data_IF_301039924483
#
_entry.id   IF_301039924483
#
_cell.length_a   1.000
_cell.length_b   1.000
_cell.length_c   1.000
_cell.angle_alpha   90.00
_cell.angle_beta   90.00
_cell.angle_gamma   90.00
#
_symmetry.space_group_name_H-M   'P 1'
#
loop_
_entity.id
_entity.type
_entity.pdbx_description
1 polymer ?
#
# COMPACT_ATOMS: atom_id res chain seq x y z
N UNK A 1 -33.51 -8.71 12.58
CA UNK A 1 -32.72 -8.14 12.41
C UNK A 1 -31.64 -8.37 13.71
N UNK A 2 -30.79 -9.08 12.95
CA UNK A 2 -29.87 -9.93 14.60
C UNK A 2 -28.72 -8.61 14.36
N UNK A 3 -28.57 -8.21 15.26
CA UNK A 3 -28.05 -7.32 15.75
C UNK A 3 -26.25 -7.68 15.68
N UNK A 4 -25.75 -7.55 14.74
CA UNK A 4 -24.31 -7.73 14.27
C UNK A 4 -23.52 -7.70 15.91
N UNK A 5 -22.75 -8.85 16.00
CA UNK A 5 -22.39 -7.98 17.54
C UNK A 5 -20.92 -7.15 16.70
N UNK A 6 -20.39 -6.39 18.21
CA UNK A 6 -19.28 -5.34 17.41
C UNK A 6 -17.83 -6.21 17.48
N UNK A 7 -17.40 -6.27 15.90
CA UNK A 7 -16.42 -6.73 15.99
C UNK A 7 -15.15 -6.27 17.26
N UNK A 8 -14.35 -6.82 17.77
CA UNK A 8 -12.85 -6.63 18.29
C UNK A 8 -12.11 -5.94 17.47
N UNK A 9 -11.30 -4.45 17.69
CA UNK A 9 -10.71 -4.17 16.67
C UNK A 9 -9.06 -4.98 17.30
N UNK A 10 -8.47 -5.30 15.89
CA UNK A 10 -6.99 -6.32 16.40
C UNK A 10 -5.90 -4.96 16.67
N UNK A 11 -5.22 -5.25 17.75
CA UNK A 11 -4.39 -4.42 18.56
C UNK A 11 -3.29 -4.00 17.35
N UNK A 12 -3.25 -2.77 17.15
CA UNK A 12 -2.49 -2.39 16.04
C UNK A 12 -0.93 -1.85 17.20
N UNK A 13 0.33 -2.68 16.52
CA UNK A 13 1.62 -2.69 17.68
C UNK A 13 2.55 -2.20 17.03
N UNK A 14 2.31 -1.69 15.64
CA UNK A 14 2.93 -0.54 14.95
C UNK A 14 3.42 0.65 15.42
N UNK A 15 4.37 1.12 15.48
CA UNK A 15 4.69 2.34 15.91
C UNK A 15 3.96 3.46 14.84
N UNK A 16 3.66 4.52 14.82
CA UNK A 16 3.37 5.32 13.81
C UNK A 16 4.10 6.09 13.93
N UNK A 17 4.96 6.40 12.34
CA UNK A 17 5.80 7.42 11.84
C UNK A 17 6.93 6.76 12.35
N UNK A 18 7.29 5.58 12.58
CA UNK A 18 8.74 5.13 12.65
C UNK A 18 9.19 3.35 12.35
N UNK A 19 8.63 3.48 11.58
CA UNK A 19 8.66 1.57 11.02
C UNK A 19 9.86 1.92 10.09
N UNK A 20 10.67 2.65 9.42
CA UNK A 20 12.04 2.69 8.39
C UNK A 20 12.94 3.30 8.91
N UNK A 21 14.09 3.15 9.06
CA UNK A 21 15.62 3.04 8.83
C UNK A 21 15.76 3.96 7.89
N UNK A 22 15.89 5.06 7.58
CA UNK A 22 15.90 6.25 6.59
C UNK A 22 17.69 7.18 6.51
N UNK A 23 18.22 6.74 5.35
CA UNK A 23 19.36 7.90 5.74
C UNK A 23 18.94 9.21 6.05
N UNK A 24 19.11 10.29 6.70
CA UNK A 24 18.82 11.57 6.92
C UNK A 24 19.76 12.58 5.74
N UNK A 25 19.29 14.02 5.82
CA UNK A 25 19.81 14.77 4.71
C UNK A 25 21.34 14.82 4.62
N UNK A 26 21.44 14.84 5.60
CA UNK A 26 22.91 14.85 5.48
C UNK A 26 24.18 13.93 5.35
N UNK A 27 23.17 12.69 5.71
CA UNK A 27 23.98 11.43 5.08
C UNK A 27 24.13 11.28 3.84
N UNK A 28 22.86 11.92 2.89
CA UNK A 28 23.46 11.99 1.79
C UNK A 28 24.62 12.61 0.91
N UNK A 29 25.28 12.41 -0.31
CA UNK A 29 26.77 12.52 -0.79
C UNK A 29 26.81 14.08 -0.87
N UNK A 30 27.66 15.29 -0.69
CA UNK A 30 27.56 16.16 -0.95
C UNK A 30 26.64 16.72 -2.77
N UNK A 31 27.48 15.77 -3.91
CA UNK A 31 26.96 15.50 -4.85
C UNK A 31 25.55 15.47 -4.94
N UNK A 32 24.70 15.06 -4.09
CA UNK A 32 23.37 14.57 -4.68
C UNK A 32 22.42 15.99 -3.84
N UNK A 33 22.69 16.47 -2.60
CA UNK A 33 22.75 17.27 -1.99
C UNK A 33 22.52 18.32 -2.75
N UNK A 34 23.31 18.90 -3.81
CA UNK A 34 24.19 19.75 -4.53
C UNK A 34 23.07 19.72 -6.09
N UNK A 35 22.87 18.35 -6.52
CA UNK A 35 22.01 18.14 -7.51
C UNK A 35 20.42 18.40 -7.06
N UNK A 36 20.08 18.49 -5.57
CA UNK A 36 18.57 18.68 -5.48
C UNK A 36 18.47 19.93 -5.34
N UNK A 37 19.51 20.85 -4.84
CA UNK A 37 19.29 22.30 -4.95
C UNK A 37 19.62 23.21 -5.96
N UNK A 38 19.95 22.62 -6.77
CA UNK A 38 20.31 23.25 -8.67
C UNK A 38 18.65 22.71 -9.02
N UNK A 39 18.37 21.74 -9.17
CA UNK A 39 17.14 21.08 -10.03
C UNK A 39 16.00 22.25 -9.05
N UNK A 40 16.05 22.21 -7.69
CA UNK A 40 15.09 23.16 -7.17
C UNK A 40 15.07 24.71 -7.37
N UNK A 41 16.60 25.26 -7.57
CA UNK A 41 16.52 26.15 -8.18
C UNK A 41 16.76 27.18 -6.37
N UNK A 42 16.59 26.19 -5.54
CA UNK A 42 17.19 27.25 -3.77
C UNK A 42 17.84 26.63 -2.92
N UNK A 43 18.53 26.53 -2.33
CA UNK A 43 18.72 26.01 -1.49
C UNK A 43 18.17 25.24 -0.34
N UNK A 44 18.48 24.00 0.28
CA UNK A 44 17.66 23.37 0.93
C UNK A 44 17.95 23.80 2.27
N UNK A 45 17.28 24.25 3.34
CA UNK A 45 17.45 25.02 4.33
C UNK A 45 16.94 23.82 5.55
N UNK A 46 15.74 23.15 5.03
CA UNK A 46 15.23 22.30 6.49
C UNK A 46 14.88 20.87 5.91
N UNK A 47 15.69 19.79 6.34
CA UNK A 47 15.06 19.07 5.75
C UNK A 47 14.39 17.82 6.90
N UNK A 48 13.08 17.16 7.08
CA UNK A 48 12.67 16.53 7.57
C UNK A 48 12.35 14.92 7.00
N UNK A 49 13.35 14.08 7.42
CA UNK A 49 13.02 12.30 6.99
C UNK A 49 11.30 11.83 7.93
N UNK A 50 10.75 11.42 7.10
CA UNK A 50 9.75 10.73 7.24
C UNK A 50 9.71 9.26 7.51
N UNK A 51 9.81 8.57 8.52
CA UNK A 51 9.87 7.73 9.31
C UNK A 51 8.96 6.39 9.49
N UNK A 52 7.86 6.86 8.49
CA UNK A 52 6.63 5.80 7.90
C UNK A 52 7.07 5.42 6.96
N UNK A 53 6.26 4.34 6.52
CA UNK A 53 6.53 3.19 5.31
C UNK A 53 7.69 2.46 5.68
N UNK A 54 8.10 1.42 4.97
CA UNK A 54 8.93 0.50 5.39
C UNK A 54 10.06 0.01 3.72
N UNK A 55 10.40 1.04 3.02
CA UNK A 55 11.24 1.45 2.28
C UNK A 55 11.78 2.11 2.89
N UNK A 56 13.54 1.77 2.94
CA UNK A 56 14.65 2.16 3.54
C UNK A 56 15.26 3.09 2.48
N UNK A 57 14.81 3.57 1.52
CA UNK A 57 15.51 5.06 0.97
C UNK A 57 15.52 6.26 1.61
N UNK A 58 16.25 7.02 1.06
CA UNK A 58 16.08 8.48 1.40
C UNK A 58 14.91 9.14 1.12
N UNK A 59 13.78 9.60 2.16
CA UNK A 59 12.44 10.20 1.65
C UNK A 59 12.37 11.29 3.12
N UNK A 60 11.90 12.48 2.20
CA UNK A 60 12.02 13.27 3.12
C UNK A 60 11.51 14.95 2.93
N UNK A 61 10.80 15.54 3.64
CA UNK A 61 10.16 16.90 3.20
C UNK A 61 10.94 17.96 3.50
N UNK A 62 11.28 18.35 2.05
CA UNK A 62 12.45 19.75 2.55
C UNK A 62 12.05 21.43 2.71
N UNK A 63 12.26 22.01 3.10
CA UNK A 63 11.90 23.70 2.99
C UNK A 63 13.16 24.32 2.59
N UNK A 64 12.61 24.79 1.01
CA UNK A 64 13.93 25.78 0.33
C UNK A 64 13.87 27.07 0.66
N UNK A 65 14.82 27.53 0.67
CA UNK A 65 15.18 29.02 1.29
C UNK A 65 14.39 30.26 0.53
N UNK A 66 13.70 29.42 -0.65
CA UNK A 66 12.61 30.77 -0.61
C UNK A 66 11.46 30.44 -0.72
N UNK A 67 11.36 29.87 0.36
CA UNK A 67 9.93 29.08 0.99
C UNK A 67 9.06 28.23 0.83
N UNK A 68 9.65 27.53 -0.55
CA UNK A 68 8.82 26.59 -1.23
C UNK A 68 8.96 24.91 -0.33
N UNK A 69 8.35 24.36 -0.38
CA UNK A 69 8.18 23.09 0.56
C UNK A 69 8.41 21.33 -0.95
N UNK A 70 9.07 20.72 -0.80
CA UNK A 70 8.95 19.64 -1.47
C UNK A 70 9.39 18.25 -1.31
N UNK A 71 8.90 16.91 -1.58
CA UNK A 71 9.04 16.28 -1.11
C UNK A 71 10.16 15.24 -1.89
N UNK A 72 11.23 14.64 -1.23
CA UNK A 72 12.18 13.89 -2.17
C UNK A 72 12.09 12.63 -1.91
N UNK A 73 12.51 11.86 -3.12
CA UNK A 73 12.95 10.31 -2.38
C UNK A 73 14.61 10.09 -3.28
N UNK A 74 15.31 9.46 -2.63
CA UNK A 74 16.56 9.33 -3.35
C UNK A 74 17.03 7.66 -2.72
N UNK A 75 17.39 7.11 -4.12
CA UNK A 75 17.88 5.63 -3.69
C UNK A 75 19.55 5.83 -4.65
N UNK A 76 20.91 4.96 -4.08
CA UNK A 76 21.94 4.68 -4.61
C UNK A 76 21.53 3.60 -5.54
N UNK A 77 22.17 3.10 -6.69
CA UNK A 77 22.10 1.82 -7.60
C UNK A 77 22.70 1.23 -7.19
N UNK A 78 24.06 1.29 -6.80
CA UNK A 78 25.04 0.53 -6.06
C UNK A 78 24.68 -0.28 -4.86
N UNK A 79 24.28 0.56 -3.90
CA UNK A 79 23.75 -0.47 -2.39
C UNK A 79 22.46 -0.25 -2.08
N UNK A 80 21.88 0.04 -3.24
CA UNK A 80 20.07 -0.16 -2.76
C UNK A 80 19.27 -0.39 -4.33
N UNK A 81 19.81 -1.07 -5.38
CA UNK A 81 19.37 -1.34 -6.54
C UNK A 81 17.87 -1.30 -6.23
N UNK A 82 17.53 -2.27 -5.47
CA UNK A 82 15.68 -2.99 -5.89
C UNK A 82 14.57 -1.05 -5.08
N UNK A 83 14.96 -0.57 -4.90
CA UNK A 83 14.41 0.93 -3.87
C UNK A 83 15.23 1.63 -5.01
N UNK A 84 16.46 2.22 -5.73
CA UNK A 84 16.70 2.18 -7.31
C UNK A 84 15.56 2.41 -8.21
N UNK A 85 15.20 0.64 -8.46
CA UNK A 85 14.29 0.18 -9.48
C UNK A 85 12.61 1.20 -9.05
N UNK A 86 12.17 0.99 -7.89
CA UNK A 86 10.72 1.46 -7.36
C UNK A 86 10.82 2.79 -7.51
N UNK A 87 11.55 3.52 -7.06
CA UNK A 87 11.56 4.59 -7.29
C UNK A 87 11.69 5.25 -8.67
N UNK A 88 12.33 4.93 -9.84
CA UNK A 88 12.44 4.89 -11.10
C UNK A 88 10.89 4.69 -11.60
N UNK A 89 10.26 3.52 -11.43
CA UNK A 89 8.93 3.06 -11.68
C UNK A 89 8.18 4.20 -11.20
N UNK A 90 8.17 4.82 -9.66
CA UNK A 90 7.34 5.68 -9.27
C UNK A 90 7.31 6.65 -9.78
N UNK A 91 8.93 7.55 -10.01
CA UNK A 91 8.21 8.86 -11.50
C UNK A 91 7.89 8.57 -12.67
N UNK A 92 8.23 7.58 -13.56
CA UNK A 92 7.72 7.03 -14.65
C UNK A 92 5.99 7.27 -14.21
N UNK A 93 5.56 5.97 -13.42
CA UNK A 93 4.35 6.41 -13.50
C UNK A 93 3.09 7.92 -13.06
N UNK A 94 3.76 8.16 -12.00
CA UNK A 94 3.85 9.64 -11.58
C UNK A 94 3.15 10.51 -13.00
N UNK A 95 4.66 10.51 -13.59
CA UNK A 95 4.83 11.78 -14.47
C UNK A 95 3.40 11.40 -16.17
N UNK A 96 2.76 10.34 -15.83
CA UNK A 96 1.63 9.94 -16.85
C UNK A 96 0.58 9.76 -15.90
N UNK A 97 0.06 10.02 -14.49
CA UNK A 97 -1.17 9.80 -13.86
C UNK A 97 -2.48 11.36 -14.17
N UNK A 98 -2.94 11.37 -14.56
CA UNK A 98 -4.20 12.06 -15.06
C UNK A 98 -4.53 13.42 -13.59
N UNK A 99 -4.87 13.85 -13.96
CA UNK A 99 -4.85 14.85 -12.75
C UNK A 99 -6.06 15.01 -11.71
N UNK A 100 -7.02 14.52 -12.37
CA UNK A 100 -8.08 13.71 -11.53
C UNK A 100 -7.23 13.18 -10.19
N UNK A 101 -6.48 12.29 -10.32
CA UNK A 101 -5.82 11.06 -9.53
C UNK A 101 -4.93 11.96 -8.55
N UNK A 102 -5.92 11.84 -7.05
CA UNK A 102 -5.05 12.44 -6.10
C UNK A 102 -3.72 12.18 -5.66
N UNK A 103 -2.74 12.04 -6.41
CA UNK A 103 -1.38 11.93 -6.24
C UNK A 103 -0.60 13.03 -5.86
N UNK A 104 0.45 13.03 -5.39
CA UNK A 104 1.33 14.60 -5.38
C UNK A 104 2.18 14.15 -6.52
N UNK A 105 2.09 15.64 -7.34
CA UNK A 105 3.08 15.73 -9.02
C UNK A 105 4.25 15.63 -8.66
N UNK A 106 4.57 14.70 -9.86
CA UNK A 106 6.31 15.18 -10.06
C UNK A 106 6.65 16.06 -10.53
N UNK A 107 7.49 16.54 -9.76
CA UNK A 107 8.26 18.22 -10.25
C UNK A 107 9.61 17.79 -11.28
N UNK A 108 10.02 16.91 -10.43
CA UNK A 108 11.54 16.40 -11.70
C UNK A 108 12.21 15.10 -11.02
N UNK A 109 12.73 14.07 -11.67
CA UNK A 109 13.52 13.05 -11.61
C UNK A 109 14.77 13.13 -12.52
N UNK A 110 15.84 12.46 -11.61
CA UNK A 110 16.91 12.39 -12.67
C UNK A 110 17.47 10.79 -11.88
N UNK A 111 17.53 10.43 -13.37
CA UNK A 111 18.46 8.49 -13.33
C UNK A 111 19.68 9.07 -14.21
N UNK A 112 20.79 8.84 -13.41
CA UNK A 112 22.20 9.08 -13.56
C UNK A 112 23.14 8.87 -12.18
N UNK A 113 24.48 8.67 -12.92
CA UNK A 113 25.53 9.08 -12.02
C UNK A 113 25.67 7.91 -10.41
N UNK A 114 24.67 7.20 -10.67
CA UNK A 114 24.54 5.87 -9.57
C UNK A 114 23.46 6.14 -8.61
N UNK A 115 22.63 7.45 -9.19
CA UNK A 115 21.81 7.81 -7.78
C UNK A 115 20.21 7.97 -8.98
N UNK A 116 18.72 7.75 -8.59
CA UNK A 116 18.24 7.56 -9.09
C UNK A 116 17.01 8.61 -7.75
N UNK A 117 17.00 9.48 -8.36
CA UNK A 117 16.26 10.93 -7.22
C UNK A 117 15.18 11.58 -7.80
N UNK A 118 14.06 11.66 -6.99
CA UNK A 118 12.84 12.44 -7.34
C UNK A 118 11.52 13.02 -6.63
N UNK A 119 11.65 14.42 -6.92
CA UNK A 119 11.16 15.43 -5.91
C UNK A 119 9.38 15.03 -6.77
N UNK A 120 8.78 15.88 -6.03
CA UNK A 120 7.27 15.72 -5.61
C UNK A 120 7.09 16.92 -4.99
N UNK A 121 5.18 17.02 -5.21
CA UNK A 121 4.39 18.01 -4.35
C UNK A 121 4.74 17.54 -3.11
N UNK A 122 5.02 18.50 -2.22
CA UNK A 122 4.42 17.90 -0.54
C UNK A 122 3.24 19.16 -0.20
N UNK A 123 2.92 17.18 -0.43
CA UNK A 123 1.38 17.25 1.07
C UNK A 123 1.18 17.79 1.75
N UNK A 124 0.44 18.53 2.23
CA UNK A 124 0.47 18.84 3.65
C UNK A 124 -0.83 18.50 4.65
N UNK A 125 -0.62 17.38 4.15
CA UNK A 125 -1.38 16.03 4.99
C UNK A 125 -0.94 15.44 5.90
N UNK A 126 -2.13 14.64 6.64
CA UNK A 126 -1.80 13.99 7.70
C UNK A 126 -2.19 12.32 7.83
N UNK A 127 -1.69 11.27 8.19
CA UNK A 127 -2.16 9.93 7.79
C UNK A 127 -3.40 9.89 8.41
N UNK A 128 -4.50 8.98 8.44
CA UNK A 128 -5.87 8.72 8.94
C UNK A 128 -5.66 7.68 10.28
N UNK A 129 -6.40 8.15 11.18
CA UNK A 129 -6.21 7.46 12.55
C UNK A 129 -6.57 6.10 12.35
N UNK A 130 -5.90 5.26 13.27
CA UNK A 130 -6.04 4.16 13.35
C UNK A 130 -6.43 3.56 14.93
N UNK A 131 -7.67 3.31 14.96
CA UNK A 131 -8.48 2.34 14.12
C UNK A 131 -9.13 3.64 13.27
N UNK A 132 -9.68 3.22 12.41
CA UNK A 132 -10.41 3.89 11.51
C UNK A 132 -11.23 4.46 11.87
N UNK A 133 -11.73 5.86 11.73
CA UNK A 133 -13.21 6.49 11.83
C UNK A 133 -14.05 5.66 10.48
N UNK A 134 -15.43 6.26 10.57
CA UNK A 134 -16.36 6.39 9.40
C UNK A 134 -16.12 7.00 8.66
N UNK A 135 -16.23 8.29 9.27
CA UNK A 135 -15.48 9.68 8.39
C UNK A 135 -14.32 9.36 6.96
N UNK A 136 -13.07 9.05 7.85
CA UNK A 136 -12.03 8.94 7.04
C UNK A 136 -12.37 7.60 6.17
N UNK A 137 -12.71 6.69 6.43
CA UNK A 137 -13.40 5.40 5.65
C UNK A 137 -14.16 5.98 4.32
N UNK A 138 -15.07 6.80 4.64
CA UNK A 138 -15.72 6.71 3.29
C UNK A 138 -15.01 7.93 2.48
N UNK A 139 -14.09 9.20 3.29
CA UNK A 139 -13.64 9.83 2.68
C UNK A 139 -13.01 9.07 1.17
N UNK A 140 -11.95 7.91 2.38
CA UNK A 140 -11.02 7.47 1.49
C UNK A 140 -11.96 6.75 0.16
N UNK A 141 -12.40 6.08 0.69
CA UNK A 141 -13.19 4.87 -0.51
C UNK A 141 -14.08 5.92 -1.54
N UNK A 142 -14.61 6.87 -1.61
CA UNK A 142 -14.47 8.21 -2.35
C UNK A 142 -13.81 8.21 -3.45
N UNK A 143 -12.52 8.53 -2.54
CA UNK A 143 -11.63 8.96 -3.81
C UNK A 143 -10.86 7.94 -4.44
N UNK A 144 -10.82 6.52 -4.10
CA UNK A 144 -10.37 4.96 -4.86
C UNK A 144 -11.28 4.64 -5.89
N UNK A 145 -12.99 4.81 -5.46
CA UNK A 145 -13.65 4.82 -6.79
C UNK A 145 -13.52 5.91 -7.45
N UNK A 146 -13.03 6.97 -7.01
CA UNK A 146 -12.76 8.68 -8.53
C UNK A 146 -11.86 7.95 -9.13
N UNK A 147 -10.91 7.56 -8.31
CA UNK A 147 -9.77 7.16 -8.97
C UNK A 147 -9.21 5.83 -10.19
N UNK A 148 -10.53 4.57 -9.31
CA UNK A 148 -10.46 3.95 -9.94
C UNK A 148 -11.10 4.37 -11.77
N UNK A 149 -12.35 4.72 -11.51
CA UNK A 149 -12.56 5.63 -12.82
C UNK A 149 -11.70 6.62 -13.91
N UNK A 150 -10.55 7.08 -12.92
CA UNK A 150 -10.16 7.92 -14.14
C UNK A 150 -8.91 6.98 -14.27
N UNK A 151 -8.74 6.06 -13.96
CA UNK A 151 -7.36 4.73 -14.30
C UNK A 151 -8.13 3.72 -15.50
N UNK A 152 -9.16 4.01 -15.58
CA UNK A 152 -9.66 3.04 -16.90
C UNK A 152 -10.01 3.69 -17.83
N UNK A 153 -9.50 2.76 -18.84
CA UNK A 153 -8.37 2.29 -19.13
C UNK A 153 -6.92 3.06 -18.52
N UNK A 154 -6.27 2.18 -18.23
CA UNK A 154 -5.28 3.05 -17.60
C UNK A 154 -4.19 4.12 -18.83
N UNK A 155 -3.37 5.11 -18.18
CA UNK A 155 -2.96 6.13 -18.86
C UNK A 155 -2.15 5.80 -19.84
N UNK A 156 -1.69 6.31 -21.32
CA UNK A 156 -0.51 5.25 -21.78
C UNK A 156 0.71 6.00 -21.42
N UNK A 157 1.86 5.96 -21.87
CA UNK A 157 3.00 6.48 -21.55
C UNK A 157 3.95 5.24 -20.62
N UNK A 158 3.25 4.49 -20.30
CA UNK A 158 4.20 3.91 -19.53
C UNK A 158 3.36 1.87 -19.64
N UNK A 159 3.92 1.33 -19.11
CA UNK A 159 3.74 -0.56 -19.16
C UNK A 159 3.31 -0.44 -17.77
N UNK A 160 2.19 -1.03 -17.69
CA UNK A 160 1.66 -1.19 -16.87
C UNK A 160 1.14 -2.91 -16.54
N UNK A 161 2.31 -3.60 -15.60
CA UNK A 161 2.32 -5.23 -15.41
C UNK A 161 1.02 -5.51 -15.19
N UNK A 162 0.16 -6.48 -15.56
CA UNK A 162 -1.06 -7.62 -15.38
C UNK A 162 -1.03 -7.91 -13.91
N UNK A 163 -2.36 -7.97 -13.28
CA UNK A 163 -2.35 -8.71 -11.98
C UNK A 163 -1.69 -9.79 -11.33
N UNK A 164 -1.53 -10.80 -12.91
CA UNK A 164 -0.98 -12.11 -12.92
C UNK A 164 0.54 -11.78 -12.92
N UNK A 165 0.95 -11.08 -13.80
CA UNK A 165 2.39 -10.99 -13.35
C UNK A 165 3.11 -10.55 -12.10
N UNK A 166 2.52 -9.69 -11.37
CA UNK A 166 2.71 -9.49 -10.07
C UNK A 166 2.50 -10.15 -9.09
N UNK A 167 1.29 -10.71 -9.42
CA UNK A 167 0.50 -11.58 -7.80
C UNK A 167 0.32 -12.84 -8.08
N UNK A 168 0.83 -13.22 -9.51
CA UNK A 168 0.16 -14.82 -9.70
C UNK A 168 0.94 -16.20 -9.25
N UNK A 169 1.76 -15.72 -8.72
CA UNK A 169 2.26 -17.00 -7.82
C UNK A 169 2.37 -16.70 -6.17
N UNK A 170 1.70 -16.14 -5.73
CA UNK A 170 0.90 -15.77 -4.28
C UNK A 170 0.26 -16.85 -3.51
N UNK A 171 -0.69 -17.64 -4.95
CA UNK A 171 -1.14 -18.67 -3.77
C UNK A 171 -0.19 -19.81 -4.02
N UNK A 172 1.04 -19.81 -4.02
CA UNK A 172 2.06 -20.55 -3.63
C UNK A 172 2.22 -20.71 -2.32
N UNK A 173 1.98 -19.71 -1.40
CA UNK A 173 2.80 -19.25 -0.15
C UNK A 173 1.77 -19.84 0.84
N UNK A 174 0.43 -20.36 0.35
CA UNK A 174 0.05 -21.22 1.36
C UNK A 174 0.73 -22.68 1.61
N UNK A 175 1.03 -23.13 0.33
CA UNK A 175 2.11 -24.99 0.28
C UNK A 175 2.90 -24.20 1.51
N UNK A 176 3.88 -23.03 1.10
CA UNK A 176 5.15 -22.66 1.56
C UNK A 176 4.86 -22.42 3.05
N UNK A 177 3.46 -21.63 3.80
CA UNK A 177 3.55 -21.57 4.55
C UNK A 177 3.22 -23.24 5.60
N UNK A 178 2.25 -23.55 4.90
CA UNK A 178 1.94 -24.96 5.94
C UNK A 178 3.57 -26.08 5.67
N UNK A 179 4.14 -25.74 4.72
CA UNK A 179 5.33 -27.03 5.28
C UNK A 179 6.30 -26.46 6.33
N UNK A 180 6.06 -24.97 6.34
CA UNK A 180 6.86 -24.48 7.35
C UNK A 180 6.39 -23.92 8.68
N UNK A 181 4.90 -24.70 8.85
CA UNK A 181 4.30 -24.32 9.89
C UNK A 181 3.87 -22.99 10.65
N UNK A 182 3.54 -21.91 9.58
CA UNK A 182 3.09 -21.09 9.48
C UNK A 182 1.71 -20.06 9.66
N UNK A 183 0.99 -21.54 9.38
CA UNK A 183 -0.49 -21.83 9.42
C UNK A 183 -1.29 -21.75 10.79
N UNK A 184 -1.76 -20.77 11.52
CA UNK A 184 -2.05 -21.18 12.47
C UNK A 184 -3.35 -22.93 12.44
N UNK A 185 -3.23 -23.19 13.39
CA UNK A 185 -3.91 -24.46 13.40
C UNK A 185 -5.35 -24.46 13.51
N UNK A 186 -6.50 -23.51 13.78
CA UNK A 186 -7.83 -23.51 13.42
C UNK A 186 -7.72 -22.98 11.35
N UNK A 187 -6.95 -22.73 11.13
CA UNK A 187 -6.54 -22.88 10.05
C UNK A 187 -6.21 -23.98 8.96
N UNK A 188 -5.58 -24.83 9.24
CA UNK A 188 -4.89 -25.90 8.81
C UNK A 188 -5.88 -27.33 8.00
N UNK A 189 -7.07 -27.04 8.69
CA UNK A 189 -8.16 -27.91 7.74
C UNK A 189 -8.13 -27.13 6.43
N UNK A 190 -8.29 -25.83 6.67
CA UNK A 190 -8.89 -25.25 5.48
C UNK A 190 -7.20 -24.97 4.15
N UNK A 191 -6.34 -25.24 4.13
CA UNK A 191 -5.41 -24.93 3.46
C UNK A 191 -5.52 -24.65 2.41
N UNK A 192 -6.24 -26.31 1.78
CA UNK A 192 -6.06 -26.70 0.62
C UNK A 192 -7.59 -25.43 -0.20
N UNK A 193 -8.63 -25.26 0.45
CA UNK A 193 -9.70 -24.66 0.12
C UNK A 193 -8.93 -23.03 0.27
N UNK A 194 -8.09 -22.80 1.22
CA UNK A 194 -7.66 -21.68 0.42
C UNK A 194 -6.71 -21.11 -0.46
N UNK A 195 -5.62 -22.41 -0.57
CA UNK A 195 -4.87 -22.25 -1.80
C UNK A 195 -5.52 -22.51 -3.15
N UNK A 196 -7.06 -23.32 -3.16
CA UNK A 196 -8.11 -23.17 -4.52
C UNK A 196 -8.39 -21.58 -4.53
N UNK A 197 -9.40 -20.87 -3.47
CA UNK A 197 -9.36 -19.88 -3.27
C UNK A 197 -8.58 -18.67 -4.13
N UNK A 198 -7.31 -18.51 -3.61
CA UNK A 198 -6.22 -17.97 -3.83
C UNK A 198 -5.98 -17.82 -5.28
N UNK A 199 -5.62 -19.22 -5.96
CA UNK A 199 -5.71 -19.93 -7.21
C UNK A 199 -6.83 -19.25 -8.14
N UNK A 200 -8.18 -19.21 -8.16
CA UNK A 200 -8.96 -18.80 -8.78
C UNK A 200 -9.24 -17.18 -8.74
N UNK A 201 -9.11 -16.95 -7.36
CA UNK A 201 -9.40 -15.07 -7.21
C UNK A 201 -7.75 -14.28 -8.38
N UNK A 202 -6.57 -14.99 -8.64
CA UNK A 202 -6.14 -14.10 -9.49
C UNK A 202 -6.66 -13.93 -11.31
N UNK A 203 -8.10 -15.08 -11.66
CA UNK A 203 -8.21 -14.49 -12.60
C UNK A 203 -9.66 -13.48 -11.86
N UNK A 204 -10.07 -13.64 -11.42
CA UNK A 204 -10.67 -12.67 -10.75
C UNK A 204 -10.95 -11.74 -10.60
N UNK A 205 -9.21 -11.32 -10.27
CA UNK A 205 -8.55 -9.59 -9.76
C UNK A 205 -8.09 -8.99 -11.05
N UNK A 206 -8.11 -9.78 -12.26
CA UNK A 206 -7.72 -9.46 -13.49
C UNK A 206 -9.13 -8.08 -14.21
N UNK A 207 -8.17 -7.08 -14.23
CA UNK A 207 -9.20 -6.08 -14.92
C UNK A 207 -8.03 -4.77 -15.69
N UNK A 208 -8.45 -3.57 -16.19
CA UNK A 208 -8.22 -2.68 -16.72
C UNK A 208 -8.07 -1.62 -16.18
N UNK A 209 -8.12 -1.46 -14.86
CA UNK A 209 -7.98 -0.36 -13.83
C UNK A 209 -6.24 -0.42 -13.28
N UNK A 210 -5.85 0.53 -13.57
CA UNK A 210 -4.16 1.16 -12.71
C UNK A 210 -4.55 1.27 -11.77
N UNK A 211 -4.37 -0.10 -10.49
CA UNK A 211 -4.86 -0.10 -9.32
C UNK A 211 -3.24 0.19 -8.48
N UNK A 212 -3.56 1.37 -7.14
CA UNK A 212 -2.31 1.35 -6.72
C UNK A 212 -1.65 -0.12 -5.81
N UNK A 213 -2.64 -0.53 -5.54
CA UNK A 213 -2.00 -2.16 -4.58
C UNK A 213 -1.87 -2.27 -3.03
N UNK A 214 -1.19 -0.97 -2.78
CA UNK A 214 -0.36 -0.50 -1.87
C UNK A 214 -1.08 0.34 -1.02
N UNK A 215 -2.68 0.86 -1.00
CA UNK A 215 -3.45 1.67 -0.17
C UNK A 215 -3.37 1.31 1.63
N UNK A 216 -2.22 1.39 2.15
CA UNK A 216 -2.24 1.46 3.12
C UNK A 216 -2.51 2.43 4.14
N UNK A 217 -3.05 3.19 5.67
CA UNK A 217 -3.14 4.17 5.93
C UNK A 217 -1.63 5.25 5.48
N UNK A 218 -0.18 4.31 6.13
CA UNK A 218 0.97 5.27 5.76
C UNK A 218 0.98 5.70 4.65
N UNK A 219 0.42 5.21 3.21
CA UNK A 219 0.64 5.63 2.12
C UNK A 219 -0.97 6.73 1.66
N UNK A 220 -1.30 6.69 2.53
CA UNK A 220 -2.46 7.95 2.39
C UNK A 220 -2.36 9.22 3.48
N UNK A 221 -2.86 10.54 2.86
CA UNK A 221 -2.67 11.97 3.19
C UNK A 221 -3.95 12.35 3.64
N UNK A 222 -4.61 12.70 4.25
CA UNK A 222 -5.53 13.79 4.35
C UNK A 222 -5.43 14.89 4.43
N UNK A 223 -5.67 16.15 4.00
CA UNK A 223 -5.70 17.54 4.30
C UNK A 223 -6.24 18.22 4.63
N UNK A 224 -6.00 19.67 5.26
CA UNK A 224 -7.03 20.33 5.86
C UNK A 224 -8.32 20.71 4.79
N UNK A 225 -8.36 20.52 3.86
CA UNK A 225 -9.88 20.30 3.07
C UNK A 225 -10.23 18.96 2.75
N UNK A 226 -10.36 18.32 3.46
CA UNK A 226 -10.66 16.62 3.43
C UNK A 226 -10.26 16.35 2.33
N UNK A 227 -8.99 16.57 1.50
CA UNK A 227 -8.60 16.11 0.22
C UNK A 227 -8.15 14.75 0.47
N UNK A 228 -8.24 14.08 -0.20
CA UNK A 228 -7.44 12.70 0.08
C UNK A 228 -6.19 12.57 -1.20
N UNK A 229 -5.11 12.59 -0.79
CA UNK A 229 -3.63 11.84 -1.32
C UNK A 229 -3.42 10.41 -1.18
N UNK A 230 -3.30 9.73 -2.55
CA UNK A 230 -2.57 8.33 -2.47
C UNK A 230 -0.74 8.73 -2.70
N UNK A 231 0.03 7.98 -2.12
CA UNK A 231 1.44 8.94 -1.97
C UNK A 231 1.85 7.11 -1.97
N UNK A 232 3.35 6.57 -2.86
CA UNK A 232 4.11 6.01 -2.75
C UNK A 232 3.70 4.64 -4.36
N UNK A 233 3.58 5.53 -5.10
CA UNK A 233 2.63 4.87 -6.53
C UNK A 233 3.69 3.97 -7.72
N UNK A 234 4.87 3.06 -6.57
CA UNK A 234 5.16 2.33 -7.43
C UNK A 234 4.82 0.67 -7.70
N UNK A 235 3.88 0.15 -7.02
CA UNK A 235 3.41 -1.03 -7.12
C UNK A 235 2.11 -1.43 -7.76
N UNK A 236 1.77 -0.13 -8.80
CA UNK A 236 0.51 -0.21 -9.35
C UNK A 236 0.63 -1.17 -10.06
N UNK A 237 -0.29 -2.01 -10.79
CA UNK A 237 -0.91 -3.13 -11.72
C UNK A 237 -2.25 -2.79 -12.52
N UNK A 238 -2.46 -3.27 -13.89
CA UNK A 238 -3.72 -3.85 -13.93
C UNK A 238 -4.78 -4.33 -13.73
N UNK A 239 -5.51 -4.09 -12.41
CA UNK A 239 -6.40 -5.27 -11.87
C UNK A 239 -7.79 -4.88 -11.93
N UNK A 240 -8.85 -5.39 -11.11
CA UNK A 240 -10.42 -5.20 -11.04
C UNK A 240 -10.35 -3.98 -10.38
N UNK A 241 -11.75 -3.07 -10.85
CA UNK A 241 -11.04 -1.82 -10.24
C UNK A 241 -11.69 -1.52 -8.94
N UNK A 242 -12.04 -2.77 -8.11
CA UNK A 242 -12.33 -2.42 -6.84
C UNK A 242 -11.37 -2.78 -6.26
N UNK A 243 -10.23 -3.56 -6.26
CA UNK A 243 -9.13 -3.94 -5.41
C UNK A 243 -8.19 -3.04 -4.68
N UNK A 244 -8.15 -1.93 -4.66
CA UNK A 244 -7.83 -1.04 -3.93
C UNK A 244 -9.12 -0.37 -2.63
N UNK A 245 -9.96 -0.30 -3.37
CA UNK A 245 -10.95 -0.65 -1.98
C UNK A 245 -10.95 -1.81 -1.13
N UNK A 246 -10.71 -2.44 -1.69
CA UNK A 246 -10.84 -3.97 -0.87
C UNK A 246 -9.67 -4.05 0.23
N UNK A 247 -8.55 -3.35 -0.46
CA UNK A 247 -7.33 -3.30 0.68
C UNK A 247 -7.48 -2.59 1.88
N UNK A 248 -8.26 -1.65 1.52
CA UNK A 248 -8.77 -0.18 2.72
C UNK A 248 -10.00 -1.05 3.66
N UNK A 249 -10.73 -2.19 3.08
CA UNK A 249 -11.82 -2.53 3.42
C UNK A 249 -11.15 -3.86 4.35
N UNK A 250 -10.12 -4.07 4.11
CA UNK A 250 -9.26 -5.28 4.97
C UNK A 250 -8.75 -4.89 6.24
N UNK A 251 -8.46 -3.74 5.58
CA UNK A 251 -7.60 -2.63 7.15
C UNK A 251 -9.18 -2.48 8.52
N UNK A 252 -9.88 -1.76 7.56
CA UNK A 252 -11.32 -1.44 8.36
C UNK A 252 -11.67 -2.63 8.83
N UNK A 253 -11.77 -3.64 8.22
CA UNK A 253 -12.31 -5.04 9.27
C UNK A 253 -11.20 -5.27 10.18
N UNK A 254 -9.85 -5.10 10.05
CA UNK A 254 -9.13 -5.43 11.39
C UNK A 254 -9.10 -4.25 12.80
N UNK A 255 -9.80 -3.11 12.18
CA UNK A 255 -10.15 -1.83 13.04
C UNK A 255 -11.61 -2.30 13.67
N UNK A 256 -12.25 -3.44 13.08
CA UNK A 256 -13.67 -3.82 13.77
C UNK A 256 -14.75 -3.24 13.30
N UNK A 257 -14.57 -2.61 11.99
CA UNK A 257 -15.74 -2.08 11.03
C UNK A 257 -16.30 -3.48 10.15
N UNK A 258 -17.55 -3.02 10.17
CA UNK A 258 -18.44 -4.57 8.94
C UNK A 258 -18.31 -3.90 7.86
N UNK A 259 -17.08 -5.09 7.34
CA UNK A 259 -16.68 -4.42 6.04
C UNK A 259 -17.44 -5.31 4.64
N UNK A 260 -18.31 -6.06 5.95
CA UNK A 260 -19.47 -6.66 4.16
C UNK A 260 -20.59 -5.70 4.29
N UNK A 261 -21.09 -5.20 5.50
CA UNK A 261 -21.73 -3.82 5.19
C UNK A 261 -21.63 -2.48 4.72
N UNK A 262 -19.76 -2.38 4.78
CA UNK A 262 -19.32 -1.56 3.74
C UNK A 262 -19.27 -1.64 1.71
N UNK A 263 -18.91 -2.86 1.51
CA UNK A 263 -18.93 -3.45 0.39
C UNK A 263 -20.31 -3.46 -0.61
N UNK A 264 -21.54 -3.28 0.00
CA UNK A 264 -22.46 -3.05 -0.16
C UNK A 264 -23.37 -1.68 -0.54
N UNK A 265 -22.45 -0.80 0.54
CA UNK A 265 -23.04 0.67 0.10
C UNK A 265 -22.17 1.31 -0.91
N UNK A 266 -21.41 0.50 -1.85
CA UNK A 266 -20.02 1.50 -2.77
C UNK A 266 -20.69 0.65 -4.13
N UNK A 267 -20.74 1.83 -5.24
CA UNK A 267 -20.85 1.06 -6.54
C UNK A 267 -20.00 0.00 -6.92
N UNK A 268 -18.95 0.79 -6.67
CA UNK A 268 -17.88 -0.27 -7.20
C UNK A 268 -17.50 -1.80 -6.68
N UNK A 269 -18.02 -2.23 -5.40
CA UNK A 269 -18.12 -3.35 -4.60
C UNK A 269 -18.96 -4.02 -4.33
N UNK A 270 -20.27 -3.68 -4.65
CA UNK A 270 -21.88 -3.98 -4.36
C UNK A 270 -22.06 -5.33 -5.33
N UNK A 271 -21.30 -5.51 -6.23
CA UNK A 271 -21.77 -6.12 -7.32
C UNK A 271 -20.73 -6.92 -7.59
N UNK A 272 -19.93 -7.45 -7.03
CA UNK A 272 -18.31 -8.80 -7.29
C UNK A 272 -19.26 -9.71 -7.92
N UNK A 273 -18.49 -10.42 -8.62
CA UNK A 273 -18.28 -11.65 -8.79
C UNK A 273 -18.04 -12.78 -7.52
N UNK A 274 -18.86 -13.38 -7.30
CA UNK A 274 -18.98 -14.59 -6.68
C UNK A 274 -17.38 -15.49 -6.39
N UNK A 275 -17.32 -15.15 -4.89
CA UNK A 275 -16.14 -15.90 -4.58
C UNK A 275 -14.96 -14.78 -4.53
N UNK A 276 -14.96 -13.44 -5.18
CA UNK A 276 -14.10 -12.74 -5.54
C UNK A 276 -13.57 -12.00 -4.27
N UNK A 277 -14.09 -11.70 -3.33
CA UNK A 277 -14.39 -11.30 -1.68
C UNK A 277 -13.15 -12.31 -0.81
N UNK A 278 -13.69 -13.43 -0.87
CA UNK A 278 -13.01 -14.65 -0.14
C UNK A 278 -11.38 -15.43 -1.44
N UNK A 279 -11.66 -14.84 -2.69
CA UNK A 279 -10.47 -15.41 -3.19
C UNK A 279 -9.53 -14.36 -2.70
N UNK A 280 -9.54 -13.20 -2.73
CA UNK A 280 -9.00 -11.98 -2.55
C UNK A 280 -8.38 -11.85 -0.72
N UNK A 281 -9.38 -12.33 -0.27
CA UNK A 281 -8.78 -12.67 1.26
C UNK A 281 -7.61 -13.64 1.30
N UNK A 282 -8.23 -14.83 1.11
CA UNK A 282 -7.43 -16.10 0.71
C UNK A 282 -6.33 -16.10 -0.18
N UNK A 283 -5.89 -15.30 -0.74
CA UNK A 283 -4.60 -14.55 -1.28
C UNK A 283 -3.71 -13.96 -0.52
N UNK A 284 -4.30 -12.43 -0.56
CA UNK A 284 -3.67 -11.99 1.14
C UNK A 284 -2.98 -12.65 2.44
N UNK A 285 -4.13 -13.48 2.49
CA UNK A 285 -3.75 -14.14 3.91
C UNK A 285 -2.39 -15.57 3.78
N UNK A 286 -2.69 -15.94 2.92
CA UNK A 286 -1.20 -16.72 2.13
C UNK A 286 -0.17 -16.13 2.48
N UNK A 287 -0.17 -15.05 1.60
CA UNK A 287 0.92 -14.29 1.29
C UNK A 287 1.48 -13.48 2.51
N UNK A 288 0.72 -13.06 3.55
CA UNK A 288 1.01 -11.75 4.90
C UNK A 288 1.46 -13.27 5.95
N UNK A 289 0.66 -14.26 6.04
CA UNK A 289 1.28 -15.22 6.98
C UNK A 289 2.28 -16.17 6.48
N UNK A 290 2.95 -15.88 5.12
CA UNK A 290 4.20 -16.31 4.81
C UNK A 290 5.33 -15.46 5.12
N UNK A 291 5.14 -14.30 4.99
CA UNK A 291 5.86 -12.73 4.95
C UNK A 291 6.35 -12.85 6.28
N UNK A 292 5.14 -12.82 7.32
CA UNK A 292 4.95 -12.66 8.65
C UNK A 292 5.86 -13.39 9.32
N UNK A 293 6.62 -14.85 8.94
CA UNK A 293 7.19 -15.97 9.45
C UNK A 293 9.00 -15.44 9.26
N UNK A 294 8.67 -15.04 8.16
CA UNK A 294 10.58 -14.00 7.76
C UNK A 294 10.96 -13.68 8.27
N UNK A 295 12.52 -13.39 8.33
CA UNK A 295 13.26 -12.45 9.72
C UNK A 295 12.79 -10.86 9.31
N UNK A 296 13.22 -10.00 10.54
CA UNK A 296 12.52 -8.35 10.09
C UNK A 296 14.03 -7.82 9.56
N UNK A 297 13.92 -7.24 8.21
CA UNK A 297 15.23 -6.08 7.86
C UNK A 297 15.32 -5.54 8.96
N UNK A 298 16.86 -5.34 9.42
CA UNK A 298 17.00 -4.21 10.26
C UNK A 298 16.48 -2.82 9.82
N UNK A 299 16.64 -2.80 8.38
CA UNK A 299 16.09 -1.35 7.80
C UNK A 299 14.77 -1.45 8.29
N UNK A 300 14.03 -2.30 8.54
CA UNK A 300 12.24 -1.97 8.59
C UNK A 300 11.75 -2.75 9.60
N UNK A 301 12.24 -2.81 11.02
CA UNK A 301 12.04 -3.99 12.13
C UNK A 301 10.68 -4.28 12.45
N UNK A 302 9.57 -3.07 11.94
CA UNK A 302 8.10 -3.56 12.40
C UNK A 302 7.65 -3.95 11.21
N UNK A 303 7.87 -4.00 10.20
CA UNK A 303 7.83 -4.89 8.56
C UNK A 303 6.75 -6.40 8.89
N UNK A 304 7.61 -7.25 10.27
CA UNK A 304 6.78 -8.78 9.88
C UNK A 304 5.75 -8.53 11.16
N UNK A 305 5.65 -7.91 12.00
CA UNK A 305 4.32 -7.48 13.04
C UNK A 305 3.28 -7.01 11.99
N UNK A 306 3.73 -5.78 11.40
CA UNK A 306 2.66 -4.95 10.44
C UNK A 306 1.80 -6.33 9.38
N UNK A 307 3.00 -7.46 8.92
CA UNK A 307 2.16 -8.21 8.22
C UNK A 307 1.29 -9.44 8.73
N UNK A 308 2.12 -9.60 10.03
CA UNK A 308 1.34 -10.62 11.00
C UNK A 308 -0.23 -10.08 11.20
N UNK A 309 -0.22 -8.38 11.48
CA UNK A 309 -1.60 -7.90 11.33
C UNK A 309 -2.36 -8.08 10.37
N UNK A 310 -2.25 -7.96 9.39
CA UNK A 310 -2.72 -8.06 8.24
C UNK A 310 -3.69 -9.84 7.89
N UNK A 311 -2.22 -10.36 8.01
CA UNK A 311 -2.45 -11.62 8.06
C UNK A 311 -3.94 -11.72 8.82
N UNK A 312 -4.06 -11.75 10.41
CA UNK A 312 -5.45 -11.80 11.29
C UNK A 312 -6.03 -10.88 10.87
N UNK A 313 -5.96 -9.69 10.05
CA UNK A 313 -7.57 -9.21 9.57
C UNK A 313 -7.87 -9.95 8.34
N UNK A 314 -7.04 -10.40 7.71
CA UNK A 314 -7.60 -11.75 6.17
C UNK A 314 -8.39 -12.71 6.64
N UNK A 315 -7.79 -13.28 7.70
CA UNK A 315 -8.05 -14.51 8.17
C UNK A 315 -9.23 -14.57 9.18
N UNK A 316 -9.65 -13.80 10.05
CA UNK A 316 -11.13 -13.36 10.93
C UNK A 316 -12.22 -12.86 9.69
N UNK A 317 -11.93 -11.74 8.44
CA UNK A 317 -12.86 -11.36 8.18
C UNK A 317 -12.97 -13.48 6.78
N UNK A 318 -12.21 -13.71 6.26
CA UNK A 318 -12.17 -14.77 5.26
C UNK A 318 -13.43 -15.78 6.34
N UNK A 319 -12.74 -16.25 8.07
CA UNK A 319 -13.14 -16.99 8.40
C UNK A 319 -14.26 -17.29 9.06
N UNK A 320 -15.34 -15.61 9.37
CA UNK A 320 -16.61 -14.80 9.29
C UNK A 320 -17.15 -15.40 8.19
N UNK A 321 -16.79 -14.99 7.09
CA UNK A 321 -17.42 -15.18 5.63
C UNK A 321 -17.98 -16.44 4.88
N UNK A 322 -17.47 -17.09 5.34
CA UNK A 322 -17.11 -18.83 5.56
C UNK A 322 -17.63 -19.61 6.30
N UNK A 323 -18.36 -18.90 7.31
CA UNK A 323 -18.68 -19.65 9.00
C UNK A 323 -17.90 -20.38 9.56
N UNK A 324 -16.60 -20.68 8.99
CA UNK A 324 -15.32 -20.99 10.01
C UNK A 324 -15.14 -20.56 11.15
N UNK A 325 -14.45 -21.57 12.24
CA UNK A 325 -14.12 -21.34 13.62
C UNK A 325 -13.15 -20.15 13.24
N UNK A 326 -13.22 -18.78 14.06
CA UNK A 326 -12.37 -17.52 14.15
C UNK A 326 -11.32 -18.08 15.32
N UNK A 327 -9.55 -17.83 14.90
CA UNK A 327 -8.88 -17.84 15.94
C UNK A 327 -9.06 -17.24 17.32
N UNK A 328 -8.73 -18.10 18.14
CA UNK A 328 -8.84 -17.48 19.54
C UNK A 328 -8.13 -16.24 19.81
#
# INVERSE_FOLDING_TARGET
MTTSAALAPISVRVPPGATACRPTWDELPAEVRRLVSRRCGAEVIEATSIGSGFTPGFASRLLLADGRRVFVKAADEQTRAPFAASYRAEAAKLAVLPQAVPAPRLLWSHDADGWVVLAMQDVAGTQPPRPWTQAHLDLVLDALEASAHALTPPPPGVQWPSFADDYGDLPGYWSASADTGRVPAELLPYVDRCSELAAESVGLLAGSTACHTDVREDNILIDADDTVWFCDWNWVVRAHPAFDSLVVLLSAHGDGHDADALLERRAITRALPDGLVDGFLALLLGYFLHQAGEPAPDTSPWLRLHQGWYAEAAGRWLARRRSWPEAA
#
